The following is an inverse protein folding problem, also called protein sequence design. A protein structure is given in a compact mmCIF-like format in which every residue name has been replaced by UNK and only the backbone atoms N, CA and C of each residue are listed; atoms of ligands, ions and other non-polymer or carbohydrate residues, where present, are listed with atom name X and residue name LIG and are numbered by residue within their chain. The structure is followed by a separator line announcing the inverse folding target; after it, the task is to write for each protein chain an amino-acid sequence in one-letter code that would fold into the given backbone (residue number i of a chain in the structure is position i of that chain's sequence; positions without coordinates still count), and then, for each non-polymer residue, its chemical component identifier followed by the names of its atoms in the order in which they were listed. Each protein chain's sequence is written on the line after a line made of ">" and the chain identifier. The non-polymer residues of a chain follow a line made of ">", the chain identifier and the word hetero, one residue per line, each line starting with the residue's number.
data_IF_165580836388
#
_entry.id   IF_165580836388
#
_cell.length_a   1.000
_cell.length_b   1.000
_cell.length_c   1.000
_cell.angle_alpha   90.00
_cell.angle_beta   90.00
_cell.angle_gamma   90.00
#
_symmetry.space_group_name_H-M   'P 1'
#
loop_
_entity.id
_entity.type
_entity.pdbx_description
1 polymer ?
#
# COMPACT_ATOMS: atom_id res chain seq x y z
N UNK A 1 -64.12 41.37 30.71
CA UNK A 1 -64.22 39.99 31.03
C UNK A 1 -62.93 38.80 30.82
N UNK A 2 -62.51 38.96 32.13
CA UNK A 2 -61.66 37.77 32.32
C UNK A 2 -61.69 35.99 32.82
N UNK A 3 -61.65 35.77 31.65
CA UNK A 3 -61.74 34.42 32.42
C UNK A 3 -60.50 33.61 33.01
N UNK A 4 -60.49 34.07 34.93
CA UNK A 4 -59.60 33.59 35.62
C UNK A 4 -58.99 31.66 35.23
N UNK A 5 -58.34 31.15 34.82
CA UNK A 5 -58.35 29.82 34.41
C UNK A 5 -57.37 29.19 35.72
N UNK A 6 -58.80 28.48 36.60
CA UNK A 6 -58.08 27.68 37.42
C UNK A 6 -57.36 26.27 37.41
N UNK A 7 -56.11 26.89 38.14
CA UNK A 7 -54.72 25.91 38.24
C UNK A 7 -54.49 24.94 37.06
N UNK A 8 -53.17 25.11 36.81
CA UNK A 8 -52.34 24.17 35.86
C UNK A 8 -51.73 23.19 36.97
N UNK A 9 -52.25 22.15 36.20
CA UNK A 9 -51.74 21.06 37.23
C UNK A 9 -50.31 20.68 36.17
N UNK A 10 -49.55 20.34 36.26
CA UNK A 10 -47.93 19.88 35.49
C UNK A 10 -48.36 18.53 35.02
N UNK A 11 -47.99 18.46 34.15
CA UNK A 11 -47.98 17.31 33.27
C UNK A 11 -46.93 16.39 33.73
N UNK A 12 -47.36 15.13 34.26
CA UNK A 12 -46.37 14.08 34.70
C UNK A 12 -46.00 13.05 33.85
N UNK A 13 -44.28 13.75 33.30
CA UNK A 13 -43.98 13.19 32.19
C UNK A 13 -43.50 11.73 31.97
N UNK A 14 -44.23 10.85 32.28
CA UNK A 14 -43.75 9.45 32.52
C UNK A 14 -42.77 8.87 30.86
N UNK A 15 -41.92 9.06 30.91
CA UNK A 15 -40.85 8.41 30.03
C UNK A 15 -40.73 6.92 29.94
N UNK A 16 -41.64 6.27 29.13
CA UNK A 16 -41.49 4.67 28.98
C UNK A 16 -40.21 4.39 28.10
N UNK A 17 -39.11 5.41 28.43
CA UNK A 17 -37.93 4.83 28.14
C UNK A 17 -37.20 4.08 29.51
N UNK A 18 -38.17 3.30 30.16
CA UNK A 18 -37.67 2.32 31.27
C UNK A 18 -37.68 1.13 30.03
N UNK A 19 -36.06 1.12 29.07
CA UNK A 19 -35.71 -0.23 29.07
C UNK A 19 -36.01 -0.99 30.30
N UNK A 20 -37.03 -1.62 30.47
CA UNK A 20 -37.35 -3.24 31.38
C UNK A 20 -35.74 -3.67 31.35
N UNK A 21 -35.17 -3.49 32.93
CA UNK A 21 -33.59 -3.79 32.74
C UNK A 21 -33.62 -5.43 32.30
N UNK A 22 -33.46 -5.38 31.27
CA UNK A 22 -33.47 -7.33 30.65
C UNK A 22 -31.88 -7.44 31.63
N UNK A 23 -32.03 -8.48 32.41
CA UNK A 23 -30.96 -8.99 32.96
C UNK A 23 -30.03 -8.81 32.40
N UNK A 24 -28.92 -8.10 32.62
CA UNK A 24 -27.52 -8.21 32.13
C UNK A 24 -27.38 -9.21 30.99
N UNK A 25 -27.55 -9.54 29.71
CA UNK A 25 -26.72 -10.55 28.74
C UNK A 25 -25.66 -10.92 29.58
N UNK A 26 -25.69 -12.40 30.35
CA UNK A 26 -24.70 -13.23 30.84
C UNK A 26 -23.83 -13.30 28.89
N UNK A 27 -22.93 -12.37 29.02
CA UNK A 27 -21.82 -12.58 27.66
C UNK A 27 -21.42 -13.70 28.74
N UNK A 28 -21.42 -14.70 27.96
CA UNK A 28 -20.92 -16.22 28.28
C UNK A 28 -18.97 -15.59 28.02
N UNK A 29 -18.54 -15.53 28.87
CA UNK A 29 -17.27 -15.13 29.13
C UNK A 29 -16.31 -16.27 28.29
N UNK A 30 -16.09 -16.13 27.06
CA UNK A 30 -15.51 -17.38 26.18
C UNK A 30 -14.75 -18.32 27.59
N UNK A 31 -14.22 -19.08 28.22
CA UNK A 31 -13.67 -19.86 29.28
C UNK A 31 -12.42 -19.92 28.92
N UNK A 32 -11.39 -19.25 29.66
CA UNK A 32 -9.97 -18.61 29.77
C UNK A 32 -9.40 -20.20 28.73
N UNK A 33 -9.02 -19.91 27.51
CA UNK A 33 -7.68 -20.41 27.55
C UNK A 33 -6.79 -21.23 28.30
N UNK A 34 -7.25 -22.75 28.33
CA UNK A 34 -6.01 -23.04 29.55
C UNK A 34 -5.12 -23.99 28.53
N UNK A 35 -4.06 -23.34 27.87
CA UNK A 35 -2.67 -23.63 27.46
C UNK A 35 -2.05 -24.15 28.90
N UNK A 36 -1.38 -25.40 28.32
CA UNK A 36 0.18 -26.28 29.30
C UNK A 36 0.95 -24.76 28.48
N UNK A 37 2.30 -24.76 29.50
CA UNK A 37 3.57 -24.05 28.97
C UNK A 37 4.29 -25.12 27.82
N UNK A 38 4.29 -26.38 27.45
CA UNK A 38 4.52 -26.40 26.01
C UNK A 38 3.75 -26.00 24.72
N UNK A 39 2.25 -26.36 25.05
CA UNK A 39 1.35 -26.01 24.02
C UNK A 39 1.67 -24.19 23.73
N UNK A 40 1.68 -23.22 24.46
CA UNK A 40 1.89 -22.13 24.77
C UNK A 40 3.62 -21.18 23.98
N UNK A 41 4.70 -22.52 23.89
CA UNK A 41 5.70 -22.46 23.44
C UNK A 41 5.77 -22.92 22.04
N UNK A 42 4.72 -24.22 21.45
CA UNK A 42 4.34 -24.40 20.00
C UNK A 42 3.94 -23.48 19.39
N UNK A 43 2.50 -22.73 19.92
CA UNK A 43 1.92 -21.51 19.33
C UNK A 43 2.76 -20.48 19.29
N UNK A 44 3.96 -19.96 20.36
CA UNK A 44 4.29 -19.06 20.21
C UNK A 44 5.51 -19.36 18.67
N UNK A 45 5.90 -20.41 18.74
CA UNK A 45 6.87 -20.86 17.33
C UNK A 45 5.97 -20.85 16.31
N UNK A 46 5.00 -21.25 16.12
CA UNK A 46 4.29 -21.12 15.43
C UNK A 46 4.15 -19.80 14.47
N UNK A 47 3.29 -18.98 15.56
CA UNK A 47 3.38 -17.54 15.35
C UNK A 47 4.53 -16.77 14.87
N UNK A 48 5.43 -17.18 15.05
CA UNK A 48 6.89 -16.69 14.91
C UNK A 48 6.92 -16.85 13.14
N UNK A 49 6.60 -18.06 12.90
CA UNK A 49 7.33 -18.81 11.91
C UNK A 49 6.18 -18.03 11.08
N UNK A 50 4.97 -18.17 11.00
CA UNK A 50 3.63 -17.22 10.27
C UNK A 50 4.17 -15.78 9.96
N UNK A 51 4.20 -14.73 11.29
CA UNK A 51 4.95 -13.65 11.20
C UNK A 51 6.51 -13.10 10.62
N UNK A 52 7.23 -14.33 10.24
CA UNK A 52 8.71 -14.38 9.17
C UNK A 52 8.04 -15.01 7.67
N UNK A 53 7.21 -15.62 7.76
CA UNK A 53 6.25 -15.52 5.97
C UNK A 53 5.94 -14.55 5.72
N UNK A 54 4.82 -13.78 6.14
CA UNK A 54 4.00 -12.95 6.11
C UNK A 54 5.31 -11.60 5.85
N UNK A 55 6.40 -11.49 6.52
CA UNK A 55 7.13 -10.41 6.21
C UNK A 55 8.16 -10.78 5.02
N UNK A 56 8.14 -12.22 4.87
CA UNK A 56 8.74 -12.15 3.03
C UNK A 56 7.93 -12.13 2.25
N UNK A 57 6.63 -12.24 2.58
CA UNK A 57 5.33 -12.13 1.19
C UNK A 57 5.65 -11.07 1.27
N UNK A 58 5.31 -9.93 2.17
CA UNK A 58 5.09 -8.59 1.96
C UNK A 58 6.68 -7.69 1.17
N UNK A 59 7.71 -8.19 1.38
CA UNK A 59 9.32 -8.01 0.85
C UNK A 59 9.10 -8.80 -0.47
N UNK A 60 8.34 -9.38 -1.24
CA UNK A 60 8.75 -10.58 -2.68
C UNK A 60 7.60 -9.24 -3.21
N UNK A 61 6.51 -8.67 -2.40
CA UNK A 61 5.78 -7.80 -3.17
C UNK A 61 6.36 -6.85 -3.30
N UNK A 62 6.81 -5.90 -2.56
CA UNK A 62 7.32 -4.98 -2.31
C UNK A 62 8.35 -4.63 -3.67
N UNK A 63 9.42 -5.72 -3.65
CA UNK A 63 10.38 -5.82 -5.23
C UNK A 63 10.11 -5.88 -5.89
N UNK A 64 8.87 -7.16 -6.25
CA UNK A 64 7.90 -7.09 -7.45
C UNK A 64 7.07 -5.82 -8.06
N UNK A 65 6.72 -4.84 -7.67
CA UNK A 65 6.19 -3.24 -7.51
C UNK A 65 7.36 -2.61 -8.24
N UNK A 66 8.49 -2.70 -7.21
CA UNK A 66 10.14 -1.65 -8.25
C UNK A 66 10.14 -2.28 -9.13
N UNK A 67 10.12 -3.62 -9.27
CA UNK A 67 11.14 -4.22 -11.15
C UNK A 67 10.02 -3.73 -12.00
N UNK A 68 8.65 -3.87 -11.43
CA UNK A 68 7.34 -3.52 -12.53
C UNK A 68 8.03 -1.97 -12.71
N UNK A 69 8.03 -1.02 -11.94
CA UNK A 69 7.99 0.11 -12.24
C UNK A 69 9.38 0.30 -12.99
N UNK A 70 10.44 -0.08 -12.32
CA UNK A 70 11.46 -0.16 -13.34
C UNK A 70 11.03 -0.07 -14.79
N UNK A 71 10.59 -1.69 -15.13
CA UNK A 71 10.58 -2.02 -16.48
C UNK A 71 9.36 -0.82 -16.89
N UNK A 72 8.44 -0.10 -16.42
CA UNK A 72 7.58 0.51 -16.76
C UNK A 72 8.14 1.72 -17.30
N UNK A 73 9.04 2.32 -16.80
CA UNK A 73 9.93 3.44 -16.96
C UNK A 73 11.09 2.94 -18.88
N UNK A 74 11.49 1.59 -18.50
CA UNK A 74 12.17 1.26 -19.47
C UNK A 74 11.09 0.81 -20.74
N UNK A 75 10.65 0.75 -20.83
CA UNK A 75 9.38 1.29 -21.84
C UNK A 75 8.98 2.21 -22.16
N UNK A 76 8.68 3.17 -21.58
CA UNK A 76 8.75 4.56 -21.95
C UNK A 76 9.95 5.26 -22.56
N UNK A 77 11.11 4.85 -22.04
CA UNK A 77 12.48 5.49 -22.73
C UNK A 77 12.75 4.93 -23.50
N UNK A 78 12.15 2.99 -24.30
CA UNK A 78 12.65 2.55 -25.79
C UNK A 78 10.85 3.62 -26.12
N UNK A 79 10.40 3.65 -26.08
CA UNK A 79 8.82 4.50 -26.99
C UNK A 79 9.80 6.18 -27.53
N UNK A 80 10.26 6.91 -26.58
CA UNK A 80 11.33 7.84 -26.88
C UNK A 80 11.92 7.87 -28.12
N UNK A 81 12.91 6.98 -28.01
CA UNK A 81 13.76 6.51 -28.53
C UNK A 81 13.80 6.36 -30.51
N UNK A 82 11.83 5.42 -30.17
CA UNK A 82 11.43 5.25 -31.16
C UNK A 82 11.05 6.06 -32.33
N UNK A 83 10.60 7.42 -31.35
CA UNK A 83 9.39 8.84 -31.76
C UNK A 83 10.87 9.58 -32.26
N UNK A 84 11.88 9.64 -31.66
CA UNK A 84 12.86 10.15 -31.95
C UNK A 84 13.76 9.81 -33.33
N UNK A 85 13.86 8.49 -33.52
CA UNK A 85 14.63 8.10 -34.60
C UNK A 85 12.90 8.29 -35.69
N UNK A 86 12.13 8.25 -35.82
CA UNK A 86 10.93 8.66 -36.81
C UNK A 86 11.19 10.00 -36.38
N UNK A 87 11.66 11.09 -35.91
CA UNK A 87 11.61 12.73 -36.23
C UNK A 87 12.59 12.66 -36.94
N UNK A 88 13.88 12.03 -35.87
CA UNK A 88 15.34 11.76 -37.10
C UNK A 88 15.13 11.39 -38.72
N UNK A 89 14.36 10.08 -39.05
CA UNK A 89 14.26 10.30 -40.42
C UNK A 89 13.15 11.44 -40.94
N UNK A 90 11.94 11.84 -40.45
CA UNK A 90 11.19 12.94 -40.97
C UNK A 90 11.62 14.42 -41.24
N UNK A 91 13.44 14.55 -40.56
CA UNK A 91 13.52 15.92 -40.18
C UNK A 91 15.22 15.81 -41.18
N UNK A 92 16.12 14.72 -41.85
CA UNK A 92 16.56 14.41 -42.69
C UNK A 92 17.04 15.62 -43.28
N UNK A 93 16.35 17.45 -43.60
CA UNK A 93 16.54 18.49 -44.61
C UNK A 93 16.52 19.58 -43.79
N UNK A 94 16.46 19.53 -42.34
CA UNK A 94 16.12 20.92 -41.72
C UNK A 94 17.68 21.32 -40.60
N UNK A 95 17.97 22.48 -40.87
CA UNK A 95 18.87 22.96 -39.83
C UNK A 95 18.65 23.55 -38.73
N UNK A 96 19.37 23.06 -37.63
CA UNK A 96 18.80 23.06 -36.33
C UNK A 96 18.12 21.92 -35.87
N UNK A 97 18.13 21.02 -36.57
CA UNK A 97 17.39 19.51 -36.05
C UNK A 97 18.32 18.68 -35.06
N UNK A 98 20.07 19.06 -35.52
CA UNK A 98 21.21 18.35 -35.18
C UNK A 98 21.06 18.93 -33.02
N UNK A 99 20.29 19.68 -33.13
CA UNK A 99 20.84 20.31 -31.34
C UNK A 99 19.54 19.12 -31.19
N UNK A 100 18.26 19.74 -30.91
CA UNK A 100 17.08 19.08 -30.21
C UNK A 100 17.70 17.23 -30.23
N UNK A 101 17.64 17.02 -31.53
CA UNK A 101 17.88 15.82 -31.41
C UNK A 101 19.27 15.26 -30.64
N UNK A 102 20.19 15.97 -30.77
CA UNK A 102 20.92 15.49 -29.55
C UNK A 102 20.66 15.50 -27.80
N UNK A 103 20.43 16.72 -27.58
CA UNK A 103 19.38 16.88 -26.24
C UNK A 103 18.50 15.92 -25.78
N UNK A 104 17.75 15.27 -26.56
CA UNK A 104 16.61 13.89 -26.38
C UNK A 104 17.31 12.78 -26.67
N UNK A 105 18.38 12.41 -27.42
CA UNK A 105 19.43 11.34 -27.01
C UNK A 105 20.20 11.42 -25.83
N UNK A 106 20.62 12.87 -25.39
CA UNK A 106 21.64 12.80 -23.73
C UNK A 106 20.12 12.40 -22.80
N UNK A 107 19.30 12.97 -23.04
CA UNK A 107 17.78 12.65 -22.29
C UNK A 107 17.62 11.33 -21.62
N UNK A 108 17.27 10.88 -22.74
CA UNK A 108 16.79 9.01 -22.91
C UNK A 108 18.26 8.03 -22.69
N UNK A 109 19.54 8.57 -23.14
CA UNK A 109 20.54 7.59 -22.50
C UNK A 109 20.79 8.32 -21.02
N UNK A 110 20.81 9.06 -20.53
CA UNK A 110 20.69 9.38 -18.62
C UNK A 110 19.83 8.46 -18.46
N UNK A 111 18.35 8.70 -18.65
CA UNK A 111 17.36 8.19 -18.00
C UNK A 111 17.63 5.65 -18.02
N UNK A 112 18.18 5.67 -19.21
CA UNK A 112 18.91 4.51 -19.42
C UNK A 112 20.17 4.22 -18.77
N UNK A 113 21.19 5.17 -18.26
CA UNK A 113 21.77 4.99 -17.15
C UNK A 113 21.78 4.75 -15.71
N UNK A 114 20.51 6.17 -15.39
CA UNK A 114 20.03 5.96 -14.32
C UNK A 114 18.90 4.61 -13.57
N UNK A 115 18.00 4.47 -14.83
CA UNK A 115 17.29 2.88 -14.49
C UNK A 115 18.31 2.13 -14.62
N UNK A 116 19.61 1.48 -15.20
CA UNK A 116 20.59 0.71 -14.97
C UNK A 116 21.05 0.84 -13.83
N UNK A 117 21.34 1.58 -13.33
CA UNK A 117 21.85 2.11 -12.00
C UNK A 117 20.77 1.27 -10.80
N UNK A 118 19.97 1.49 -10.92
CA UNK A 118 18.84 0.85 -9.89
C UNK A 118 18.24 -0.46 -10.09
N UNK A 119 18.87 -1.29 -11.34
CA UNK A 119 18.60 -2.66 -11.73
C UNK A 119 20.08 -3.00 -11.09
N UNK A 120 21.07 -2.20 -11.10
CA UNK A 120 22.40 -3.19 -10.44
C UNK A 120 21.78 -3.04 -8.79
N UNK A 121 21.46 -2.01 -8.34
CA UNK A 121 21.39 -1.98 -7.03
C UNK A 121 19.89 -2.97 -6.67
N UNK A 122 19.14 -2.76 -7.14
CA UNK A 122 18.33 -3.98 -6.86
C UNK A 122 18.80 -5.30 -6.64
N UNK A 123 19.79 -5.65 -7.87
CA UNK A 123 20.37 -7.05 -8.12
C UNK A 123 21.25 -7.13 -6.84
N UNK A 124 21.87 -6.07 -6.40
CA UNK A 124 22.96 -6.13 -5.02
C UNK A 124 22.39 -6.35 -3.46
N UNK A 125 20.84 -5.97 -3.55
CA UNK A 125 20.03 -5.88 -2.65
C UNK A 125 19.62 -7.20 -2.45
N UNK A 126 19.18 -8.40 -3.67
CA UNK A 126 18.72 -9.45 -3.84
C UNK A 126 20.11 -10.34 -3.26
N UNK A 127 20.94 -9.91 -3.35
CA UNK A 127 22.48 -10.69 -3.51
C UNK A 127 23.01 -10.51 -2.09
N UNK A 128 22.84 -9.57 -1.05
CA UNK A 128 23.13 -9.49 0.37
C UNK A 128 21.71 -9.47 0.91
N UNK A 129 20.71 -10.53 0.75
CA UNK A 129 20.04 -10.80 1.55
C UNK A 129 20.68 -12.35 2.36
N UNK A 130 21.20 -12.33 3.10
CA UNK A 130 21.30 -13.43 3.52
C UNK A 130 20.76 -15.07 4.43
N UNK A 131 19.18 -14.70 4.00
CA UNK A 131 18.55 -15.81 4.23
C UNK A 131 18.22 -16.46 3.02
N UNK A 132 18.87 -16.68 1.66
CA UNK A 132 18.42 -17.05 0.66
C UNK A 132 20.07 -18.00 0.31
N UNK A 133 20.11 -19.06 1.22
CA UNK A 133 20.84 -20.21 0.94
C UNK A 133 21.02 -21.45 2.37
#
# INVERSE_FOLDING_TARGET
>A
MQRAVKSLTPFDFRSDFSVAAAPPAVLEEDPPVRLTTPELVQLLAEARAEGAATVRAEQARDEAERLQAVTNALNEALASLVALTSHLEACALEEGFSERATQLIRATARTIIDGQGDLFAAQQSLKSDPFRG
#
